data_IF_410790832938
#
_entry.id   IF_410790832938
#
_cell.length_a   1.000
_cell.length_b   1.000
_cell.length_c   1.000
_cell.angle_alpha   90.00
_cell.angle_beta   90.00
_cell.angle_gamma   90.00
#
_symmetry.space_group_name_H-M   'P 1'
#
loop_
_entity.id
_entity.type
_entity.pdbx_description
1 polymer ?
#
# COMPACT_ATOMS: atom_id res chain seq x y z
N UNK A 1 -7.26 1.31 9.05
CA UNK A 1 -6.89 2.24 7.91
C UNK A 1 -5.60 2.67 7.90
N UNK A 2 -4.45 2.79 7.47
CA UNK A 2 -3.01 3.58 6.67
C UNK A 2 -3.03 4.54 6.16
N UNK A 3 -2.58 5.75 6.22
CA UNK A 3 -2.48 6.50 5.63
C UNK A 3 -0.93 7.00 5.40
N UNK A 4 -0.88 7.06 4.30
CA UNK A 4 0.61 7.35 3.37
C UNK A 4 1.01 8.99 3.63
N UNK A 5 1.80 9.17 4.41
CA UNK A 5 2.06 11.07 4.18
C UNK A 5 3.48 10.85 3.40
N UNK A 6 3.07 11.50 1.87
CA UNK A 6 4.40 11.32 1.17
C UNK A 6 4.54 12.81 1.07
N UNK A 7 5.51 13.38 0.82
CA UNK A 7 6.04 14.79 0.41
C UNK A 7 6.38 14.91 -1.27
N UNK A 8 5.42 15.09 -1.89
CA UNK A 8 5.50 15.03 -3.30
C UNK A 8 5.05 16.63 -3.87
N UNK A 9 5.74 17.40 -4.46
CA UNK A 9 5.04 17.97 -5.33
C UNK A 9 4.22 17.91 -6.54
N UNK A 10 3.82 16.85 -7.02
CA UNK A 10 2.92 16.09 -8.23
C UNK A 10 3.52 14.79 -9.15
N UNK A 11 4.35 14.60 -8.29
CA UNK A 11 4.56 13.19 -9.06
C UNK A 11 3.94 11.96 -9.29
N UNK A 12 3.54 11.37 -10.61
CA UNK A 12 3.17 9.84 -10.26
C UNK A 12 3.57 9.12 -9.47
N UNK A 13 2.42 8.53 -8.39
CA UNK A 13 2.97 7.61 -7.61
C UNK A 13 1.65 6.54 -7.56
N UNK A 14 2.50 5.50 -7.31
CA UNK A 14 1.83 4.39 -6.55
C UNK A 14 2.28 3.33 -5.46
N UNK A 15 1.42 3.09 -4.80
CA UNK A 15 1.34 2.24 -3.35
C UNK A 15 0.96 0.87 -4.07
N UNK A 16 2.11 -0.33 -3.64
CA UNK A 16 1.93 -1.56 -3.91
C UNK A 16 1.64 -1.99 -2.51
N UNK A 17 0.61 -3.00 -2.02
CA UNK A 17 0.50 -3.82 -0.57
C UNK A 17 0.52 -4.88 -1.21
N UNK A 18 1.72 -5.83 0.01
CA UNK A 18 2.18 -7.65 -0.63
C UNK A 18 1.09 -8.33 0.71
N UNK A 19 1.07 -9.39 0.63
CA UNK A 19 1.42 -10.41 1.67
C UNK A 19 2.86 -10.52 1.83
N UNK A 20 2.95 -11.30 2.65
CA UNK A 20 4.39 -12.00 3.59
C UNK A 20 4.95 -12.78 2.26
N UNK A 21 4.27 -13.22 1.72
CA UNK A 21 4.87 -14.17 0.34
C UNK A 21 5.18 -13.40 -1.24
N UNK A 22 4.73 -12.06 -0.78
CA UNK A 22 5.17 -11.13 -1.75
C UNK A 22 3.93 -11.18 -2.84
N UNK A 23 3.25 -11.87 -2.59
CA UNK A 23 1.49 -11.69 -3.39
C UNK A 23 1.23 -10.19 -3.59
N UNK A 24 0.83 -9.63 -4.50
CA UNK A 24 0.81 -8.26 -4.69
C UNK A 24 -1.16 -8.74 -4.10
N UNK A 25 -1.61 -7.97 -3.08
CA UNK A 25 -2.76 -7.81 -2.77
C UNK A 25 -3.39 -6.20 -3.19
N UNK A 26 -2.99 -5.42 -3.20
CA UNK A 26 -3.73 -3.97 -3.93
C UNK A 26 -2.82 -3.37 -4.40
N UNK A 27 -3.06 -2.46 -5.41
CA UNK A 27 -2.70 -0.68 -5.93
C UNK A 27 -3.59 -0.14 -5.76
N UNK A 28 -3.08 1.01 -5.15
CA UNK A 28 -3.21 2.24 -5.13
C UNK A 28 -2.55 3.03 -5.84
N UNK A 29 -3.74 4.02 -6.37
CA UNK A 29 -3.02 5.02 -7.57
C UNK A 29 -3.76 6.31 -7.97
N UNK A 30 -4.35 6.81 -9.02
CA UNK A 30 -4.70 8.24 -9.31
C UNK A 30 -4.93 9.25 -8.00
N UNK A 31 -3.53 9.47 -7.07
CA UNK A 31 -3.52 10.17 -5.79
C UNK A 31 -4.16 9.66 -4.53
N UNK A 32 -4.63 8.22 -4.66
CA UNK A 32 -5.09 7.91 -3.19
C UNK A 32 -3.83 7.74 -2.63
N UNK A 33 -3.55 7.92 -1.17
CA UNK A 33 -3.04 7.34 -0.18
C UNK A 33 -3.54 6.78 0.75
N UNK A 34 -4.60 6.20 1.26
CA UNK A 34 -5.47 5.47 1.83
C UNK A 34 -5.37 4.02 1.95
N UNK A 35 -4.94 2.73 2.57
CA UNK A 35 -4.82 1.46 2.47
C UNK A 35 -6.13 1.29 3.55
N UNK A 36 -7.36 0.85 3.37
CA UNK A 36 -8.76 0.38 4.28
C UNK A 36 -8.59 -0.79 4.83
N UNK A 37 -7.13 -1.46 4.20
CA UNK A 37 -7.15 -3.06 4.69
C UNK A 37 -7.74 -4.11 3.85
N UNK A 38 -8.20 -3.55 2.52
CA UNK A 38 -8.89 -4.48 1.73
C UNK A 38 -8.01 -5.22 0.14
N UNK A 39 -8.45 -6.22 0.08
CA UNK A 39 -7.75 -6.44 -1.48
C UNK A 39 -8.08 -5.61 -2.59
N UNK A 40 -7.92 -6.12 -3.60
CA UNK A 40 -8.08 -5.02 -5.00
C UNK A 40 -9.75 -5.56 -5.82
N UNK A 41 -10.43 -5.97 -4.83
CA UNK A 41 -12.18 -7.05 -5.06
C UNK A 41 -12.44 -6.06 -4.03
N UNK A 42 -12.16 -5.31 -2.85
CA UNK A 42 -12.47 -4.82 -1.97
C UNK A 42 -13.09 -5.33 -0.27
N UNK A 43 -12.49 -6.54 -0.64
CA UNK A 43 -12.74 -7.58 0.58
C UNK A 43 -11.60 -7.37 1.39
N UNK A 44 -11.95 -7.25 2.56
CA UNK A 44 -10.93 -7.35 4.04
C UNK A 44 -10.02 -8.71 4.15
N UNK A 45 -8.60 -8.34 3.97
CA UNK A 45 -7.79 -8.70 4.33
C UNK A 45 -7.78 -9.52 5.32
N UNK A 46 -7.11 -10.48 5.58
CA UNK A 46 -6.85 -11.24 6.94
C UNK A 46 -5.96 -10.25 8.09
N UNK A 47 -6.01 -11.35 9.02
CA UNK A 47 -5.03 -10.20 10.16
C UNK A 47 -3.63 -10.71 9.75
N UNK A 48 -2.82 -10.12 9.68
CA UNK A 48 -1.29 -10.74 9.47
C UNK A 48 -0.11 -9.10 9.13
N UNK A 49 0.97 -9.43 8.89
CA UNK A 49 2.20 -8.60 8.66
C UNK A 49 1.98 -8.43 6.74
N UNK A 50 1.84 -7.27 6.61
CA UNK A 50 1.72 -6.98 5.07
C UNK A 50 3.01 -6.05 5.04
N UNK A 51 3.37 -5.92 3.59
CA UNK A 51 4.25 -4.92 3.11
C UNK A 51 3.86 -4.39 2.08
N UNK A 52 3.80 -2.70 2.18
CA UNK A 52 4.30 -1.64 1.20
C UNK A 52 5.33 -1.09 0.48
N UNK A 53 5.09 -0.98 -0.99
CA UNK A 53 5.80 -0.34 -1.12
C UNK A 53 5.39 0.98 -2.03
N UNK A 54 5.99 2.23 -1.82
CA UNK A 54 5.52 3.37 -2.20
C UNK A 54 6.37 3.62 -3.41
N UNK A 55 5.99 3.74 -4.80
CA UNK A 55 7.07 4.07 -5.89
C UNK A 55 6.71 5.91 -6.54
N UNK A 56 7.64 6.46 -6.49
CA UNK A 56 7.92 7.67 -6.20
C UNK A 56 8.44 7.62 -7.92
N UNK A 57 8.38 8.02 -9.21
CA UNK A 57 9.10 8.39 -10.40
C UNK A 57 10.12 6.76 -10.34
N UNK A 58 11.69 7.33 -9.96
CA UNK A 58 12.59 5.86 -9.83
C UNK A 58 12.78 6.00 -8.46
N UNK A 59 12.18 6.53 -7.24
CA UNK A 59 12.23 6.25 -5.72
C UNK A 59 11.56 5.01 -5.62
N UNK A 60 11.69 4.13 -4.74
CA UNK A 60 11.03 3.07 -4.35
C UNK A 60 11.48 3.02 -2.94
N UNK A 61 10.24 3.49 -1.66
CA UNK A 61 10.11 3.95 -0.43
C UNK A 61 9.40 2.18 -0.11
N UNK A 62 9.78 1.17 0.87
CA UNK A 62 9.46 0.03 1.02
C UNK A 62 9.14 0.14 2.79
N UNK A 63 8.01 -0.33 3.25
CA UNK A 63 7.26 -0.53 5.05
C UNK A 63 6.63 -1.94 5.21
N UNK A 64 6.33 -1.92 6.39
CA UNK A 64 5.47 -2.95 6.73
C UNK A 64 4.52 -2.36 7.42
N UNK A 65 3.14 -2.89 7.51
CA UNK A 65 2.00 -2.55 8.31
C UNK A 65 1.12 -4.08 8.87
N UNK A 66 0.86 -4.12 9.86
CA UNK A 66 0.01 -5.11 10.69
C UNK A 66 -1.04 -4.52 10.91
N UNK A 67 -1.72 -5.71 9.59
CA UNK A 67 -3.32 -6.07 10.03
C UNK A 67 -4.19 -6.47 11.28
N UNK A 68 -4.58 -5.91 12.67
CA UNK A 68 -5.26 -6.76 13.88
C UNK A 68 -6.60 -6.73 13.51
N UNK A 69 -7.54 -7.67 13.74
CA UNK A 69 -8.85 -8.12 13.88
C UNK A 69 -9.33 -7.75 15.19
#
# INVERSE_FOLDING_TARGET
>A
KTVFHLVSDNSDFYINIYDINGRLIKRIENGNRVWDGTDDRGRFVEGGLYIFQVHLGKQVMSGTVVVLK
#
